data_IF_475404209176
#
_entry.id   IF_475404209176
#
_cell.length_a   1.000
_cell.length_b   1.000
_cell.length_c   1.000
_cell.angle_alpha   90.00
_cell.angle_beta   90.00
_cell.angle_gamma   90.00
#
_symmetry.space_group_name_H-M   'P 1'
#
loop_
_entity.id
_entity.type
_entity.pdbx_description
1 polymer ?
#
# COMPACT_ATOMS: atom_id res chain seq x y z
N UNK A 1 43.64 -21.32 -24.18
CA UNK A 1 43.73 -21.97 -22.97
C UNK A 1 44.03 -20.64 -22.14
N UNK A 2 42.63 -20.47 -21.18
CA UNK A 2 41.97 -19.50 -20.40
C UNK A 2 42.59 -20.41 -19.18
N UNK A 3 43.04 -19.92 -18.06
CA UNK A 3 42.79 -20.54 -16.48
C UNK A 3 42.11 -20.07 -15.52
N UNK A 4 41.37 -20.96 -15.08
CA UNK A 4 39.97 -20.47 -14.45
C UNK A 4 40.96 -21.04 -12.74
N UNK A 5 40.88 -19.55 -12.07
CA UNK A 5 41.18 -19.56 -10.31
C UNK A 5 39.97 -19.99 -10.06
N UNK A 6 39.79 -21.25 -9.06
CA UNK A 6 38.58 -20.90 -8.06
C UNK A 6 39.13 -20.61 -6.82
N UNK A 7 39.02 -19.80 -6.15
CA UNK A 7 38.86 -18.98 -4.86
C UNK A 7 38.19 -19.86 -4.39
N UNK A 8 38.14 -20.89 -3.01
CA UNK A 8 37.82 -21.11 -2.00
C UNK A 8 37.55 -20.71 -1.35
N UNK A 9 36.72 -20.11 -0.41
CA UNK A 9 36.42 -19.18 1.02
C UNK A 9 35.17 -19.71 1.86
N UNK A 10 36.36 -20.22 3.40
CA UNK A 10 36.13 -21.25 3.91
C UNK A 10 35.40 -20.08 5.49
N UNK A 11 34.24 -20.82 5.21
CA UNK A 11 33.34 -19.94 6.02
C UNK A 11 34.10 -20.76 7.73
N UNK A 12 34.40 -19.75 8.96
CA UNK A 12 34.67 -20.06 10.05
C UNK A 12 33.56 -20.05 10.86
N UNK A 13 32.70 -21.26 11.42
CA UNK A 13 31.78 -20.48 12.44
C UNK A 13 32.58 -20.66 13.79
N UNK A 14 32.16 -19.62 14.63
CA UNK A 14 32.46 -19.54 16.05
C UNK A 14 31.32 -19.57 16.51
N UNK A 15 31.13 -20.76 17.71
CA UNK A 15 30.45 -20.91 18.84
C UNK A 15 30.37 -20.15 19.70
N UNK A 16 30.49 -19.03 20.73
CA UNK A 16 30.10 -18.78 22.18
C UNK A 16 29.09 -18.68 22.72
N UNK A 17 28.62 -19.44 23.43
CA UNK A 17 28.81 -19.65 24.82
C UNK A 17 27.35 -18.72 25.38
N UNK A 18 26.47 -19.66 26.10
CA UNK A 18 25.65 -18.97 27.13
C UNK A 18 26.34 -19.28 28.34
N UNK A 19 26.48 -18.23 29.44
CA UNK A 19 25.31 -18.66 30.74
C UNK A 19 24.98 -17.82 31.53
N UNK A 20 23.90 -18.21 31.87
CA UNK A 20 23.35 -17.01 33.62
C UNK A 20 21.70 -17.62 33.75
N UNK A 21 21.36 -18.14 34.75
CA UNK A 21 20.13 -18.61 35.50
C UNK A 21 20.40 -17.66 36.71
N UNK A 22 19.52 -16.68 36.67
CA UNK A 22 19.00 -16.57 37.91
C UNK A 22 17.57 -15.97 38.41
N UNK A 23 16.97 -16.92 38.69
CA UNK A 23 16.41 -16.56 40.32
C UNK A 23 14.87 -15.72 40.43
N UNK A 24 13.67 -16.77 40.75
CA UNK A 24 12.80 -16.43 40.72
C UNK A 24 12.16 -16.26 42.15
N UNK A 25 12.24 -15.24 42.24
CA UNK A 25 11.53 -14.89 44.04
C UNK A 25 10.11 -14.37 44.16
N UNK A 26 9.18 -15.60 44.21
CA UNK A 26 7.85 -15.16 44.95
C UNK A 26 8.11 -14.24 46.05
N UNK A 27 6.86 -13.57 45.53
CA UNK A 27 6.40 -13.04 47.35
C UNK A 27 5.21 -13.12 46.98
N UNK A 28 4.47 -13.91 48.01
CA UNK A 28 3.01 -13.93 48.76
C UNK A 28 2.39 -12.25 48.76
N UNK A 29 1.45 -12.19 48.09
CA UNK A 29 0.45 -11.46 48.48
C UNK A 29 -0.75 -12.02 48.79
N UNK A 30 -1.29 -10.94 49.82
CA UNK A 30 -2.66 -11.21 50.51
C UNK A 30 -3.70 -11.35 49.84
N UNK A 31 -4.61 -12.32 49.92
CA UNK A 31 -6.31 -11.72 49.42
C UNK A 31 -6.95 -10.88 49.99
N UNK A 32 -7.26 -9.51 49.45
CA UNK A 32 -8.08 -8.80 49.85
C UNK A 32 -9.65 -8.82 49.35
N UNK A 33 -10.58 -9.18 50.26
CA UNK A 33 -12.00 -9.60 50.02
C UNK A 33 -12.43 -8.31 49.30
N UNK A 34 -13.04 -8.84 48.32
CA UNK A 34 -13.41 -7.62 47.02
C UNK A 34 -15.19 -7.62 47.58
N UNK A 35 -15.68 -6.40 47.90
CA UNK A 35 -17.31 -5.89 48.66
C UNK A 35 -17.53 -6.30 46.92
N UNK A 36 -18.51 -7.19 46.87
CA UNK A 36 -19.66 -7.05 46.12
C UNK A 36 -20.65 -5.72 46.01
N UNK A 37 -20.48 -4.91 45.64
CA UNK A 37 -21.30 -3.77 45.47
C UNK A 37 -22.14 -3.98 44.26
N UNK A 38 -23.39 -4.23 44.67
CA UNK A 38 -24.76 -4.54 43.93
C UNK A 38 -24.76 -3.09 42.82
N UNK A 39 -24.28 -3.61 41.05
CA UNK A 39 -24.28 -2.13 40.99
C UNK A 39 -25.98 -2.47 39.78
N UNK A 40 -26.82 -1.49 40.12
CA UNK A 40 -27.55 -1.24 39.14
C UNK A 40 -27.70 -1.53 37.67
N UNK A 41 -28.53 -2.04 37.16
CA UNK A 41 -28.73 -2.52 35.64
C UNK A 41 -27.94 -0.91 34.72
N UNK A 42 -27.71 -0.54 33.96
CA UNK A 42 -27.59 0.60 33.06
C UNK A 42 -28.80 0.94 32.59
N UNK A 43 -29.14 1.68 32.33
CA UNK A 43 -30.50 2.96 31.85
C UNK A 43 -29.64 2.96 30.32
N UNK A 44 -30.97 2.19 29.63
CA UNK A 44 -30.78 1.82 28.18
C UNK A 44 -31.61 3.50 28.12
N UNK A 45 -30.20 4.58 27.62
CA UNK A 45 -30.71 5.90 26.89
C UNK A 45 -31.82 5.52 25.70
N UNK A 46 -32.67 5.89 25.80
CA UNK A 46 -33.68 6.09 24.68
C UNK A 46 -33.29 7.44 23.89
N UNK A 47 -32.35 7.29 22.93
CA UNK A 47 -32.30 8.19 22.07
C UNK A 47 -30.90 8.44 21.34
N UNK A 48 -30.07 7.45 20.41
CA UNK A 48 -29.65 7.65 19.55
C UNK A 48 -30.20 7.48 18.18
N UNK A 49 -30.25 8.95 17.68
CA UNK A 49 -31.17 8.83 15.91
C UNK A 49 -29.96 7.79 15.81
N UNK A 50 -31.14 6.94 14.44
CA UNK A 50 -30.23 5.52 13.93
C UNK A 50 -28.93 6.44 13.21
N UNK A 51 -28.27 6.26 13.30
CA UNK A 51 -26.63 6.65 12.56
C UNK A 51 -26.81 7.05 11.51
N UNK A 52 -26.82 7.68 10.61
CA UNK A 52 -27.25 7.98 9.20
C UNK A 52 -25.35 6.92 8.60
N UNK A 53 -26.19 5.80 8.63
CA UNK A 53 -25.09 5.01 7.61
C UNK A 53 -24.56 5.30 6.44
N UNK A 54 -23.53 6.33 6.56
CA UNK A 54 -23.26 6.85 4.97
C UNK A 54 -22.96 5.13 4.23
N UNK A 55 -23.95 5.57 2.96
CA UNK A 55 -24.24 4.16 2.41
C UNK A 55 -23.12 3.99 1.54
N UNK A 56 -22.16 2.76 1.33
CA UNK A 56 -21.35 2.26 1.40
C UNK A 56 -20.78 2.97 0.03
N UNK A 57 -19.43 3.70 0.48
CA UNK A 57 -18.81 4.27 -0.73
C UNK A 57 -18.12 3.35 -2.29
N UNK A 58 -19.24 3.62 -2.84
CA UNK A 58 -19.57 2.24 -4.16
C UNK A 58 -17.96 2.53 -5.39
N UNK A 59 -17.56 4.24 -5.22
CA UNK A 59 -17.05 4.57 -5.92
C UNK A 59 -15.39 4.34 -6.22
N UNK A 60 -15.10 4.07 -4.45
CA UNK A 60 -13.77 3.40 -3.85
C UNK A 60 -12.83 4.42 -4.06
N UNK A 61 -12.47 5.67 -4.54
CA UNK A 61 -11.65 6.85 -4.19
C UNK A 61 -12.24 7.58 -2.76
N UNK A 62 -11.81 8.00 -2.33
CA UNK A 62 -11.65 9.02 -1.10
C UNK A 62 -12.58 10.42 -1.94
N UNK A 63 -12.24 10.85 -3.17
CA UNK A 63 -12.79 12.24 -3.46
C UNK A 63 -14.18 11.73 -4.33
N UNK A 64 -14.42 10.67 -4.19
CA UNK A 64 -15.90 10.41 -4.99
C UNK A 64 -15.98 9.81 -6.82
N UNK A 65 -14.06 10.46 -6.96
CA UNK A 65 -14.24 10.17 -8.65
C UNK A 65 -13.58 9.07 -8.98
N UNK A 66 -13.45 8.21 -10.19
CA UNK A 66 -12.72 7.11 -10.35
C UNK A 66 -11.64 7.72 -11.72
N UNK A 67 -10.70 7.95 -12.21
CA UNK A 67 -9.24 7.94 -13.00
C UNK A 67 -9.45 6.65 -13.57
N UNK A 68 -9.50 5.22 -13.15
CA UNK A 68 -8.83 3.91 -13.34
C UNK A 68 -10.42 3.21 -12.89
N UNK A 69 -10.18 2.29 -13.74
CA UNK A 69 -11.68 1.29 -13.79
C UNK A 69 -13.04 2.27 -13.84
N UNK A 70 -13.17 3.50 -14.21
CA UNK A 70 -14.19 4.46 -14.43
C UNK A 70 -15.87 4.11 -14.17
N UNK A 71 -15.84 2.62 -15.05
CA UNK A 71 -17.58 1.76 -14.86
C UNK A 71 -17.47 1.39 -13.32
N UNK A 72 -18.32 1.89 -12.54
CA UNK A 72 -18.75 1.48 -11.55
C UNK A 72 -19.12 -0.08 -11.11
N UNK A 73 -20.05 0.06 -12.23
CA UNK A 73 -21.26 -1.56 -12.50
C UNK A 73 -20.25 -2.35 -13.00
N UNK A 74 -19.33 -2.13 -13.96
CA UNK A 74 -18.35 -3.72 -14.58
C UNK A 74 -17.36 -3.83 -12.95
N UNK A 75 -16.88 -2.49 -12.24
CA UNK A 75 -15.84 -2.76 -11.48
C UNK A 75 -16.59 -1.89 -9.93
N UNK A 76 -17.01 -3.04 -9.43
CA UNK A 76 -17.58 -2.71 -8.43
C UNK A 76 -16.90 -2.80 -7.24
N UNK A 77 -15.49 -3.37 -7.18
CA UNK A 77 -14.57 -3.55 -6.15
C UNK A 77 -13.14 -3.23 -6.22
N UNK A 78 -13.06 -2.37 -8.08
CA UNK A 78 -11.76 -1.78 -8.01
C UNK A 78 -11.81 -0.62 -8.70
N UNK A 79 -10.71 0.32 -7.93
CA UNK A 79 -11.47 1.49 -8.29
C UNK A 79 -9.60 2.46 -8.98
N UNK A 80 -9.39 3.04 -9.89
CA UNK A 80 -7.46 3.68 -10.13
C UNK A 80 -7.95 5.12 -9.32
N UNK A 81 -7.83 5.61 -8.31
CA UNK A 81 -7.74 6.94 -7.56
C UNK A 81 -6.77 7.93 -8.17
N UNK A 82 -6.80 8.51 -8.52
CA UNK A 82 -5.60 9.97 -8.93
C UNK A 82 -5.35 10.69 -7.17
N UNK A 83 -4.53 11.65 -7.55
CA UNK A 83 -4.06 12.03 -6.44
C UNK A 83 -2.59 12.23 -5.97
N UNK A 84 -2.31 13.20 -4.81
CA UNK A 84 -1.11 13.41 -4.84
C UNK A 84 -0.97 12.86 -2.92
N UNK A 85 0.46 12.67 -2.45
CA UNK A 85 0.57 11.91 -1.08
C UNK A 85 2.20 12.59 -1.32
N UNK A 86 2.66 13.10 -0.06
CA UNK A 86 3.96 13.62 0.68
C UNK A 86 4.45 12.97 1.37
N UNK A 87 3.93 11.94 1.73
CA UNK A 87 4.27 10.74 3.11
C UNK A 87 5.11 9.50 2.23
N UNK A 88 6.13 9.26 2.43
CA UNK A 88 6.91 8.17 1.67
C UNK A 88 6.36 7.16 2.02
N UNK A 89 5.93 6.40 0.57
CA UNK A 89 6.46 4.70 0.64
C UNK A 89 4.90 3.98 0.80
N UNK A 90 4.80 3.13 0.10
CA UNK A 90 3.33 1.91 -0.18
C UNK A 90 3.89 0.65 0.33
N UNK A 91 4.91 0.42 0.74
CA UNK A 91 5.17 -1.18 1.43
C UNK A 91 6.15 -0.88 2.59
N UNK A 92 6.17 -2.21 2.91
CA UNK A 92 6.77 -2.21 4.77
C UNK A 92 6.01 -1.92 5.89
N UNK A 93 6.80 -1.91 6.92
CA UNK A 93 6.13 -1.59 7.79
C UNK A 93 5.38 0.23 8.19
N UNK A 94 5.83 0.90 6.98
CA UNK A 94 5.28 2.24 6.52
C UNK A 94 3.81 1.72 5.59
N UNK A 95 3.46 0.64 5.58
CA UNK A 95 2.20 0.21 4.41
C UNK A 95 1.01 1.33 5.19
N UNK A 96 0.78 2.03 4.42
CA UNK A 96 0.20 3.86 4.92
C UNK A 96 -0.86 3.22 5.50
N UNK A 97 -1.41 3.57 6.72
CA UNK A 97 -2.64 3.82 6.88
C UNK A 97 -2.82 5.40 6.91
N UNK A 98 -3.95 5.67 6.24
CA UNK A 98 -4.28 7.18 6.06
C UNK A 98 -3.84 7.80 7.06
N UNK A 99 -3.58 9.11 6.69
CA UNK A 99 -2.96 10.08 7.85
C UNK A 99 -3.43 11.71 7.61
N UNK A 100 -4.19 11.53 6.34
CA UNK A 100 -4.84 13.40 6.45
C UNK A 100 -6.16 12.45 6.20
N UNK A 101 -7.10 11.61 7.13
CA UNK A 101 -8.57 11.88 7.31
C UNK A 101 -9.21 11.62 5.84
N UNK A 102 -8.45 10.90 4.85
CA UNK A 102 -9.19 10.74 3.28
C UNK A 102 -9.44 11.82 2.66
N UNK A 103 -8.53 12.74 3.02
CA UNK A 103 -8.95 14.41 2.15
C UNK A 103 -8.02 14.85 1.04
N UNK A 104 -7.25 12.87 0.67
CA UNK A 104 -5.96 13.04 -0.70
C UNK A 104 -7.44 13.16 -1.74
N UNK A 105 -6.99 13.34 -2.90
CA UNK A 105 -7.64 13.14 -4.09
C UNK A 105 -7.46 14.27 -5.30
N UNK A 106 -8.27 14.39 -6.38
CA UNK A 106 -8.09 15.30 -7.29
C UNK A 106 -8.75 15.81 -6.98
N UNK A 107 -10.20 16.09 -6.48
CA UNK A 107 -11.27 16.90 -6.14
C UNK A 107 -11.39 17.14 -4.94
N UNK A 108 -10.81 16.64 -4.23
CA UNK A 108 -10.68 17.03 -2.48
C UNK A 108 -10.08 18.13 -1.86
N UNK A 109 -10.08 18.80 -1.15
CA UNK A 109 -9.79 20.26 -0.60
C UNK A 109 -7.80 20.01 -0.47
N UNK A 110 -7.73 18.86 -0.35
CA UNK A 110 -6.00 18.67 -0.02
C UNK A 110 -5.78 18.01 -1.67
N UNK A 111 -5.80 18.54 -2.41
CA UNK A 111 -5.63 17.81 -3.73
C UNK A 111 -4.03 18.06 -3.87
N UNK A 112 -2.97 18.55 -3.46
CA UNK A 112 -1.82 18.60 -3.27
C UNK A 112 -1.33 17.30 -1.93
N UNK A 113 -2.18 17.06 -1.58
CA UNK A 113 -1.61 15.48 -0.93
C UNK A 113 -0.99 15.76 0.51
N UNK A 114 -0.64 17.04 0.90
CA UNK A 114 0.06 17.64 2.37
C UNK A 114 -0.85 16.65 3.56
N UNK A 115 0.44 16.08 3.93
CA UNK A 115 0.36 14.87 5.28
C UNK A 115 -0.40 13.73 4.74
N UNK A 116 -0.58 13.69 3.33
CA UNK A 116 -1.05 12.61 3.51
C UNK A 116 -0.56 11.08 2.78
N UNK A 117 -0.94 9.76 2.91
CA UNK A 117 -0.30 8.75 2.92
C UNK A 117 -1.29 7.82 1.47
N UNK A 118 -0.80 7.35 0.68
CA UNK A 118 -1.04 6.75 -0.70
C UNK A 118 -2.53 6.11 0.02
N UNK A 119 -2.75 5.73 1.36
CA UNK A 119 -3.90 5.11 1.71
C UNK A 119 -5.26 5.86 1.69
N UNK A 120 -4.87 7.37 1.67
CA UNK A 120 -5.69 8.59 2.00
C UNK A 120 -6.43 8.92 0.52
N UNK A 121 -5.79 8.27 -1.04
CA UNK A 121 -6.52 8.15 -2.00
C UNK A 121 -7.92 7.05 -2.24
N UNK A 122 -7.81 6.18 -0.96
CA UNK A 122 -8.68 5.41 -0.70
C UNK A 122 -9.82 5.93 -0.46
N UNK A 123 -11.32 5.57 -0.09
CA UNK A 123 -12.47 5.13 0.53
C UNK A 123 -12.06 5.02 1.46
N UNK A 124 -13.44 5.04 2.39
CA UNK A 124 -13.65 4.43 3.71
C UNK A 124 -14.07 3.04 3.33
N UNK A 125 -13.39 1.64 3.76
CA UNK A 125 -13.67 0.34 3.56
C UNK A 125 -13.16 -0.28 2.43
N UNK A 126 -12.07 0.58 1.83
CA UNK A 126 -11.56 0.45 0.77
C UNK A 126 -9.70 0.67 0.97
N UNK A 127 -9.03 -0.06 0.84
CA UNK A 127 -7.46 -0.05 1.01
C UNK A 127 -6.42 0.14 -0.50
N UNK A 128 -5.23 0.47 -0.44
CA UNK A 128 -4.56 0.08 -1.50
C UNK A 128 -4.18 -1.24 -2.44
N UNK A 129 -4.65 -1.73 -2.88
CA UNK A 129 -4.63 -2.86 -3.51
C UNK A 129 -3.21 -3.75 -3.14
N UNK A 130 -3.46 -4.64 -2.60
CA UNK A 130 -1.63 -4.84 -1.90
C UNK A 130 -0.66 -5.42 -2.86
N UNK A 131 -0.98 -6.12 -3.89
CA UNK A 131 -0.80 -6.94 -5.18
C UNK A 131 -1.43 -7.43 -6.26
N UNK A 132 -0.51 -8.18 -6.97
CA UNK A 132 -1.34 -8.80 -8.15
C UNK A 132 -2.62 -9.45 -8.00
N UNK A 133 -2.89 -10.48 -6.73
CA UNK A 133 -3.79 -11.40 -6.03
C UNK A 133 -5.15 -10.15 -5.86
N UNK A 134 -4.23 -9.43 -5.29
CA UNK A 134 -5.14 -8.78 -5.02
C UNK A 134 -6.04 -7.66 -6.08
N UNK A 135 -5.72 -7.63 -6.73
CA UNK A 135 -6.45 -6.83 -8.19
C UNK A 135 -7.12 -8.18 -9.14
N UNK A 136 -6.46 -9.40 -9.12
CA UNK A 136 -6.96 -10.52 -9.63
C UNK A 136 -8.39 -10.46 -8.87
N UNK A 137 -8.45 -10.81 -7.92
CA UNK A 137 -9.74 -11.04 -6.67
C UNK A 137 -10.94 -9.76 -7.26
N UNK A 138 -10.51 -8.88 -7.68
CA UNK A 138 -11.36 -7.39 -6.99
C UNK A 138 -11.86 -6.43 -8.41
N UNK A 139 -10.80 -7.15 -9.30
CA UNK A 139 -11.00 -7.15 -11.34
C UNK A 139 -12.24 -8.29 -11.71
N UNK A 140 -13.06 -7.97 -12.73
CA UNK A 140 -13.96 -8.82 -12.71
C UNK A 140 -13.03 -9.82 -14.03
N UNK A 141 -11.93 -9.12 -14.75
CA UNK A 141 -11.53 -9.73 -15.60
C UNK A 141 -10.28 -10.23 -15.21
N UNK A 142 -9.70 -10.28 -14.30
CA UNK A 142 -8.79 -11.31 -12.92
C UNK A 142 -7.66 -10.41 -13.35
N UNK A 143 -7.56 -8.98 -13.91
CA UNK A 143 -6.43 -8.65 -14.16
C UNK A 143 -6.51 -6.93 -14.48
N UNK A 144 -5.81 -5.93 -15.09
CA UNK A 144 -5.61 -4.39 -15.64
C UNK A 144 -6.89 -4.31 -16.23
N UNK A 145 -7.07 -5.10 -17.09
CA UNK A 145 -7.88 -4.73 -18.82
C UNK A 145 -9.35 -3.70 -17.78
N UNK A 146 -9.43 -2.50 -18.60
CA UNK A 146 -10.52 -1.42 -18.02
C UNK A 146 -9.91 -0.68 -17.31
N UNK A 147 -8.69 -0.34 -16.78
CA UNK A 147 -7.69 0.65 -15.87
C UNK A 147 -7.92 1.75 -16.61
N UNK A 148 -7.20 1.98 -17.82
CA UNK A 148 -7.00 3.02 -17.98
C UNK A 148 -7.41 2.85 -19.90
N UNK A 149 -8.20 3.42 -20.63
CA UNK A 149 -8.37 4.14 -22.06
C UNK A 149 -6.94 3.57 -22.99
N UNK A 150 -6.97 3.13 -23.91
CA UNK A 150 -5.73 3.19 -24.72
C UNK A 150 -5.31 4.19 -25.13
N UNK A 151 -3.91 4.72 -24.67
CA UNK A 151 -3.48 5.73 -24.69
C UNK A 151 -3.44 6.71 -24.00
N UNK A 152 -3.92 6.87 -22.79
CA UNK A 152 -3.78 7.17 -21.76
C UNK A 152 -2.92 7.06 -20.48
N UNK A 153 -1.96 8.45 -20.51
CA UNK A 153 -0.59 8.08 -19.70
C UNK A 153 -0.84 8.12 -17.89
N UNK A 154 -1.48 7.36 -17.89
CA UNK A 154 -2.07 6.87 -16.08
C UNK A 154 -1.37 5.59 -15.67
N UNK A 155 -0.53 5.92 -14.67
CA UNK A 155 -0.74 4.80 -13.49
C UNK A 155 -1.21 4.87 -12.14
N UNK A 156 -1.31 3.79 -12.21
CA UNK A 156 -2.24 3.25 -10.42
C UNK A 156 -1.24 2.28 -10.10
N UNK A 157 -0.93 2.62 -8.81
CA UNK A 157 0.39 1.69 -8.18
C UNK A 157 -0.79 0.58 -6.63
N UNK A 158 -0.13 -0.46 -6.84
CA UNK A 158 -0.60 -1.04 -5.70
C UNK A 158 0.77 -1.58 -4.69
N UNK A 159 0.73 -1.60 -3.35
CA UNK A 159 1.26 -1.62 -2.21
C UNK A 159 2.16 -2.53 -2.28
N UNK A 160 2.97 -3.13 -3.10
CA UNK A 160 3.93 -4.04 -3.78
C UNK A 160 4.95 -3.72 -4.19
N UNK A 161 6.44 -4.20 -4.15
CA UNK A 161 7.61 -4.10 -4.64
C UNK A 161 8.12 -5.43 -5.07
N UNK A 162 9.01 -5.38 -6.11
CA UNK A 162 9.84 -6.35 -6.01
C UNK A 162 10.95 -6.37 -5.78
N UNK A 163 11.58 -7.83 -5.81
CA UNK A 163 13.22 -8.09 -5.44
C UNK A 163 14.15 -7.31 -6.82
N UNK A 164 15.60 -6.75 -6.20
CA UNK A 164 16.27 -6.59 -6.78
C UNK A 164 16.06 -7.18 -8.53
N UNK A 165 16.14 -8.60 -8.44
CA UNK A 165 16.22 -9.61 -9.97
C UNK A 165 14.73 -9.11 -10.53
N UNK A 166 13.30 -8.48 -10.24
CA UNK A 166 12.41 -7.96 -10.54
C UNK A 166 11.63 -8.79 -10.30
N UNK A 167 11.31 -9.72 -9.48
CA UNK A 167 10.28 -10.62 -8.88
C UNK A 167 9.66 -10.09 -8.04
N UNK A 168 7.98 -10.13 -8.28
CA UNK A 168 7.38 -9.67 -7.30
C UNK A 168 6.93 -10.47 -6.18
N UNK A 169 6.46 -9.86 -5.44
CA UNK A 169 6.85 -10.97 -3.84
C UNK A 169 5.48 -9.56 -3.00
N UNK A 170 4.70 -10.54 -2.18
CA UNK A 170 4.21 -9.97 -1.51
C UNK A 170 4.83 -9.62 0.01
N UNK A 171 6.24 -10.54 -0.23
CA UNK A 171 6.72 -9.61 0.84
C UNK A 171 7.29 -7.72 1.36
N UNK A 172 6.88 -7.71 2.14
CA UNK A 172 6.99 -6.02 2.39
C UNK A 172 8.40 -5.78 2.67
N UNK A 173 9.36 -6.41 2.25
CA UNK A 173 11.05 -6.56 2.28
C UNK A 173 10.97 -5.90 1.02
N UNK A 174 10.53 -6.69 -0.02
CA UNK A 174 10.86 -6.45 -1.83
C UNK A 174 10.06 -4.54 -1.96
N UNK A 175 11.61 -4.08 -2.01
CA UNK A 175 11.20 -2.04 -2.46
C UNK A 175 11.33 -1.66 -3.46
N UNK A 176 11.90 -2.54 -4.69
CA UNK A 176 12.52 -2.36 -6.24
C UNK A 176 11.47 -2.18 -7.04
N UNK A 177 11.36 -1.43 -7.80
CA UNK A 177 10.42 -0.60 -8.71
C UNK A 177 8.95 -0.44 -7.78
N UNK A 178 7.85 0.43 -8.70
CA UNK A 178 6.89 0.45 -8.38
C UNK A 178 5.58 -0.53 -9.02
N UNK A 179 4.83 -0.93 -9.23
CA UNK A 179 4.32 -2.18 -9.76
C UNK A 179 2.47 -2.06 -9.65
N UNK A 180 1.87 -1.73 -10.52
CA UNK A 180 0.47 -1.35 -10.91
C UNK A 180 -0.31 -1.78 -12.81
N UNK A 181 -1.03 -1.21 -12.74
CA UNK A 181 -1.92 -0.84 -13.38
C UNK A 181 -2.14 0.53 -14.38
N UNK A 182 -2.17 0.16 -15.77
CA UNK A 182 -2.44 1.85 -16.90
C UNK A 182 -1.89 1.69 -18.22
N UNK A 183 -1.46 2.75 -18.68
CA UNK A 183 -0.57 3.17 -19.63
C UNK A 183 0.44 3.64 -19.47
N UNK A 184 0.93 3.94 -18.37
CA UNK A 184 2.70 4.34 -18.09
C UNK A 184 3.30 4.20 -17.65
N UNK A 185 4.63 3.95 -17.50
CA UNK A 185 5.72 3.27 -17.54
C UNK A 185 6.04 1.91 -18.17
N UNK A 186 6.73 0.58 -17.94
CA UNK A 186 7.53 -0.14 -18.77
C UNK A 186 6.30 -0.83 -18.63
N UNK A 187 6.29 -2.09 -19.78
CA UNK A 187 5.10 -2.98 -19.70
C UNK A 187 5.17 -4.02 -18.89
N UNK A 188 4.99 -4.35 -17.68
CA UNK A 188 5.25 -5.47 -17.00
C UNK A 188 5.72 -6.95 -17.39
N UNK A 189 6.50 -7.73 -16.63
CA UNK A 189 6.92 -8.81 -17.04
C UNK A 189 5.47 -9.99 -15.97
N UNK A 190 5.69 -11.23 -16.89
CA UNK A 190 5.00 -12.33 -16.40
C UNK A 190 5.08 -12.55 -14.76
N UNK A 191 5.83 -12.01 -14.41
CA UNK A 191 6.54 -12.49 -12.67
C UNK A 191 5.86 -11.88 -12.02
N UNK A 192 5.03 -10.67 -12.83
CA UNK A 192 4.18 -9.48 -11.99
C UNK A 192 2.63 -9.57 -12.29
N UNK A 193 2.53 -10.95 -13.08
CA UNK A 193 1.23 -10.90 -13.42
C UNK A 193 -0.15 -11.22 -12.55
N UNK A 194 -0.57 -10.52 -12.21
CA UNK A 194 -1.72 -9.83 -13.43
C UNK A 194 -1.15 -8.13 -13.71
N UNK A 195 -0.68 -7.88 -12.97
CA UNK A 195 -0.36 -5.95 -13.43
C UNK A 195 0.11 -5.93 -14.60
N UNK A 196 0.17 -4.76 -14.93
CA UNK A 196 0.51 -4.66 -16.29
C UNK A 196 1.35 -3.81 -16.68
N UNK A 197 1.61 -2.75 -15.41
CA UNK A 197 2.88 -1.75 -15.99
C UNK A 197 3.81 -1.74 -14.01
N UNK A 198 5.38 -1.18 -14.20
CA UNK A 198 6.24 -1.02 -13.46
C UNK A 198 6.69 0.25 -13.91
N UNK A 199 7.33 0.68 -12.49
CA UNK A 199 7.86 2.31 -12.93
C UNK A 199 8.95 2.22 -12.38
N UNK A 200 10.53 2.00 -12.45
CA UNK A 200 11.46 2.47 -12.00
C UNK A 200 11.72 3.60 -11.73
N UNK A 201 12.80 4.22 -11.26
CA UNK A 201 13.77 5.39 -11.13
C UNK A 201 13.60 6.59 -12.39
N UNK A 202 14.35 5.98 -13.55
CA UNK A 202 14.55 5.87 -14.51
C UNK A 202 12.71 6.84 -15.21
N UNK A 203 11.82 6.06 -15.55
CA UNK A 203 10.65 6.33 -15.15
C UNK A 203 9.71 7.37 -14.93
N UNK A 204 10.02 7.39 -13.39
CA UNK A 204 9.64 8.37 -12.63
C UNK A 204 9.88 9.54 -13.11
N UNK A 205 11.54 9.64 -13.32
CA UNK A 205 12.31 10.87 -13.80
C UNK A 205 11.36 11.29 -14.73
N UNK A 206 11.02 10.79 -16.02
CA UNK A 206 9.97 11.04 -17.08
C UNK A 206 8.96 11.58 -16.71
N UNK A 207 8.52 11.39 -15.60
CA UNK A 207 7.07 12.22 -15.28
C UNK A 207 7.20 13.46 -14.81
N UNK A 208 8.54 14.30 -14.90
CA UNK A 208 9.26 15.51 -14.68
C UNK A 208 8.50 16.09 -13.14
N UNK A 209 8.72 15.02 -12.12
CA UNK A 209 8.49 15.16 -11.10
C UNK A 209 7.16 15.12 -9.86
N UNK A 210 6.31 14.20 -11.09
CA UNK A 210 4.89 13.95 -10.61
C UNK A 210 5.30 13.12 -9.76
N UNK A 211 5.89 11.84 -9.88
CA UNK A 211 6.42 10.75 -9.59
C UNK A 211 7.51 10.73 -9.10
N UNK A 212 7.65 11.13 -8.02
CA UNK A 212 9.61 10.76 -7.14
C UNK A 212 9.61 10.02 -6.40
N UNK A 213 10.21 9.01 -7.05
CA UNK A 213 10.72 7.82 -6.99
C UNK A 213 12.60 7.74 -6.08
N UNK A 214 12.68 8.54 -5.68
CA UNK A 214 14.39 8.99 -4.84
C UNK A 214 15.41 9.58 -5.96
N UNK A 215 16.24 9.02 -5.56
CA UNK A 215 17.25 9.39 -6.57
C UNK A 215 17.95 8.44 -7.17
N UNK A 216 19.13 8.37 -7.81
CA UNK A 216 20.00 6.99 -8.63
C UNK A 216 20.64 5.95 -7.47
N UNK A 217 20.53 6.56 -6.50
CA UNK A 217 21.50 5.06 -5.13
C UNK A 217 20.30 4.99 -4.31
N UNK A 218 18.65 5.34 -4.58
CA UNK A 218 17.69 4.41 -4.06
C UNK A 218 17.18 3.65 -5.07
N UNK A 219 17.60 3.00 -6.42
CA UNK A 219 17.08 2.66 -7.45
C UNK A 219 16.43 1.05 -6.91
N UNK A 220 16.65 0.93 -5.74
CA UNK A 220 16.09 -0.86 -5.89
C UNK A 220 14.98 -0.63 -4.18
N UNK A 221 14.92 0.79 -4.51
CA UNK A 221 14.04 0.96 -2.80
C UNK A 221 12.71 1.89 -2.95
N UNK A 222 12.12 2.37 -4.50
CA UNK A 222 11.20 2.78 -4.99
C UNK A 222 9.46 2.70 -4.17
N UNK A 223 9.51 1.70 -4.23
CA UNK A 223 8.01 0.86 -3.42
C UNK A 223 8.23 1.75 -1.87
N UNK A 224 9.46 1.72 -1.33
CA UNK A 224 9.27 2.44 0.16
C UNK A 224 9.74 3.86 0.13
N UNK A 225 9.61 4.34 -1.29
CA UNK A 225 10.13 6.12 -0.61
C UNK A 225 9.41 6.80 -1.71
N UNK A 226 8.41 6.49 -2.61
CA UNK A 226 7.57 7.08 -2.98
C UNK A 226 6.84 8.12 -2.83
N UNK A 227 6.71 9.29 -3.24
CA UNK A 227 5.47 10.15 -2.99
C UNK A 227 5.61 10.57 -4.34
N UNK A 228 4.01 11.16 -4.66
CA UNK A 228 3.45 11.85 -5.19
C UNK A 228 2.85 13.12 -5.62
N UNK A 229 3.48 14.12 -6.61
CA UNK A 229 2.79 15.89 -6.40
C UNK A 229 1.72 15.66 -7.21
N UNK A 230 1.21 16.41 -7.20
CA UNK A 230 -0.46 16.88 -7.95
C UNK A 230 -1.15 15.72 -8.41
N UNK A 231 -2.28 15.24 -9.18
CA UNK A 231 -3.17 14.83 -9.62
C UNK A 231 -2.99 14.56 -11.10
N UNK A 232 -1.77 15.07 -11.62
CA UNK A 232 -1.41 14.06 -13.24
C UNK A 232 -0.83 12.78 -12.93
N UNK A 233 -0.96 12.02 -14.21
CA UNK A 233 -0.58 10.78 -14.32
C UNK A 233 -0.99 9.74 -13.49
N UNK A 234 -2.34 9.64 -12.71
CA UNK A 234 -2.62 8.39 -12.02
C UNK A 234 -2.49 8.91 -10.10
N UNK A 235 -2.28 7.74 -9.91
CA UNK A 235 -2.16 7.70 -8.11
C UNK A 235 -2.29 6.29 -7.37
N UNK A 236 -3.03 5.75 -7.10
CA UNK A 236 -3.39 4.09 -6.45
C UNK A 236 -4.11 3.48 -6.94
N UNK A 237 -4.15 2.10 -6.93
CA UNK A 237 -5.25 1.14 -7.36
C UNK A 237 -5.69 1.16 -5.61
N UNK A 238 -7.09 1.19 -5.43
CA UNK A 238 -8.16 0.83 -4.29
C UNK A 238 -9.11 -0.23 -4.55
N UNK A 239 -8.67 -1.60 -3.48
CA UNK A 239 -9.19 -2.62 -3.44
C UNK A 239 -10.46 -2.58 -2.54
N UNK A 240 -11.57 -3.10 -2.84
CA UNK A 240 -12.84 -3.14 -1.44
C UNK A 240 -12.26 -4.46 -0.17
N UNK A 241 -12.24 -3.77 0.87
CA UNK A 241 -12.39 -4.61 2.13
C UNK A 241 -13.25 -6.25 2.02
#
# INVERSE_FOLDING_TARGET
MVLVLAALCGCHVLHSGLPGEAGVTEAGGSAAAIDMAESAPPTVDAGEPPGIYAAPNIVGCSDGTREGFRNVDAWPSIAGCAGAFDQPGVVGASAPLPMCQLLAGDTNSNWEGIGCTAADLCAAHWHVCRDGYDVARNSPTGDCEGCVPAGELRFFLVASGASPMGICSPDPSQENDLHGCGGLGQPESQACAPLSRRMGFADCLATRGVWNCGNQDDSLREARIVTKLGTAHGGVLCCKD
#
